data_IF_796067247477
#
_entry.id   IF_796067247477
#
_cell.length_a   1.000
_cell.length_b   1.000
_cell.length_c   1.000
_cell.angle_alpha   90.00
_cell.angle_beta   90.00
_cell.angle_gamma   90.00
#
_symmetry.space_group_name_H-M   'P 1'
#
loop_
_entity.id
_entity.type
_entity.pdbx_description
1 polymer ?
#
# COMPACT_ATOMS: atom_id res chain seq x y z
N UNK A 1 -10.49 9.09 64.14
CA UNK A 1 -10.18 7.42 64.12
C UNK A 1 -9.41 6.56 63.19
N UNK A 2 -7.85 6.67 63.32
CA UNK A 2 -7.42 5.67 63.19
C UNK A 2 -7.58 4.72 62.04
N UNK A 3 -6.14 4.72 61.07
CA UNK A 3 -4.84 4.62 61.29
C UNK A 3 -4.40 4.05 60.14
N UNK A 4 -2.92 4.62 60.11
CA UNK A 4 -2.31 4.49 59.24
C UNK A 4 -1.23 3.29 59.84
N UNK A 5 -0.66 2.54 58.68
CA UNK A 5 0.44 1.27 58.96
C UNK A 5 1.49 1.40 58.15
N UNK A 6 2.72 1.86 57.97
CA UNK A 6 4.09 1.96 57.21
C UNK A 6 4.68 0.59 58.21
N UNK A 7 5.55 -0.20 57.34
CA UNK A 7 6.44 -0.77 57.41
C UNK A 7 7.87 -0.93 56.87
N UNK A 8 9.04 -0.33 57.31
CA UNK A 8 10.30 -0.31 57.02
C UNK A 8 11.08 -0.74 57.69
N UNK A 9 13.10 -1.48 58.31
CA UNK A 9 12.84 -2.38 57.47
C UNK A 9 13.66 -3.25 58.67
N UNK A 10 13.80 -4.70 58.91
CA UNK A 10 14.81 -5.42 59.53
C UNK A 10 16.36 -5.57 58.81
N UNK A 11 17.32 -4.87 59.90
CA UNK A 11 18.79 -5.09 59.34
C UNK A 11 18.79 -6.26 60.55
N UNK A 12 19.92 -7.09 60.51
CA UNK A 12 20.90 -7.86 61.64
C UNK A 12 22.36 -7.92 60.76
N UNK A 13 22.67 -7.93 62.55
CA UNK A 13 24.67 -7.87 62.74
C UNK A 13 24.99 -8.47 62.03
N UNK A 14 26.52 -7.57 61.86
CA UNK A 14 27.48 -8.17 62.14
C UNK A 14 28.29 -9.42 63.30
N UNK A 15 29.07 -10.37 63.02
CA UNK A 15 29.70 -10.66 64.28
C UNK A 15 30.71 -11.32 63.85
N UNK A 16 32.30 -10.76 64.14
CA UNK A 16 33.38 -11.20 64.27
C UNK A 16 33.58 -12.15 65.02
N UNK A 17 34.49 -13.05 64.37
CA UNK A 17 35.30 -14.05 65.01
C UNK A 17 36.68 -14.36 63.60
N UNK A 18 37.77 -14.88 64.50
CA UNK A 18 39.13 -14.79 63.97
C UNK A 18 39.84 -15.74 62.50
N UNK A 19 41.23 -15.34 62.01
CA UNK A 19 41.85 -16.27 60.94
C UNK A 19 42.63 -17.43 61.88
N UNK A 20 42.49 -18.07 61.31
CA UNK A 20 43.58 -19.70 61.29
C UNK A 20 44.41 -19.89 60.08
N UNK A 21 45.16 -19.37 60.06
CA UNK A 21 45.96 -20.02 58.94
C UNK A 21 46.71 -21.36 59.15
N UNK A 22 46.40 -22.36 58.33
CA UNK A 22 47.25 -23.61 58.10
C UNK A 22 46.40 -24.09 56.37
N UNK A 23 47.48 -24.29 54.93
CA UNK A 23 47.94 -25.26 55.25
C UNK A 23 47.70 -26.32 54.04
N UNK A 24 48.70 -25.98 52.88
CA UNK A 24 48.05 -26.83 51.71
C UNK A 24 47.70 -28.50 51.55
N UNK A 25 46.71 -28.79 50.62
CA UNK A 25 46.58 -30.27 50.19
C UNK A 25 46.05 -29.19 48.58
N UNK A 26 46.57 -30.43 47.57
CA UNK A 26 46.53 -30.06 46.19
C UNK A 26 45.33 -31.73 46.14
N UNK A 27 44.41 -31.41 45.66
CA UNK A 27 43.05 -32.03 44.93
C UNK A 27 43.51 -32.35 43.40
N UNK A 28 42.99 -33.12 43.04
CA UNK A 28 43.04 -33.32 41.82
C UNK A 28 42.07 -33.33 40.23
N UNK A 29 42.50 -32.75 39.47
CA UNK A 29 41.70 -32.45 38.16
C UNK A 29 40.81 -33.19 37.82
N UNK A 30 39.43 -32.64 37.80
CA UNK A 30 38.55 -33.39 37.45
C UNK A 30 38.62 -33.12 35.30
N UNK A 31 38.05 -34.42 35.43
CA UNK A 31 38.36 -34.62 33.44
C UNK A 31 36.51 -33.99 33.05
N UNK A 32 36.76 -32.81 32.34
CA UNK A 32 35.16 -32.66 31.71
C UNK A 32 35.50 -33.63 30.84
N UNK A 33 33.85 -34.50 30.22
CA UNK A 33 33.68 -34.85 28.63
C UNK A 33 33.94 -33.81 27.84
N UNK A 34 34.16 -34.27 26.32
CA UNK A 34 34.12 -33.72 25.64
C UNK A 34 33.10 -32.86 25.23
N UNK A 35 33.28 -31.47 24.55
CA UNK A 35 32.29 -30.54 24.86
C UNK A 35 32.34 -31.10 22.77
N UNK A 36 30.74 -31.77 22.05
CA UNK A 36 30.76 -32.10 20.96
C UNK A 36 30.50 -30.21 20.36
N UNK A 37 31.24 -29.99 19.57
CA UNK A 37 31.23 -28.84 18.47
C UNK A 37 29.56 -28.79 17.51
N UNK A 38 29.08 -28.65 17.84
CA UNK A 38 27.87 -28.25 16.92
C UNK A 38 27.59 -27.68 15.62
N UNK A 39 28.79 -27.71 14.73
CA UNK A 39 28.94 -26.66 14.06
C UNK A 39 27.32 -26.23 13.24
N UNK A 40 27.22 -25.36 13.76
CA UNK A 40 26.14 -24.68 12.95
C UNK A 40 27.06 -24.64 11.67
N UNK A 41 26.31 -25.52 10.90
CA UNK A 41 26.23 -25.35 8.90
C UNK A 41 25.06 -23.75 9.11
N UNK A 42 25.79 -22.47 8.95
CA UNK A 42 25.05 -21.05 8.54
C UNK A 42 25.22 -22.44 6.45
N UNK A 43 23.93 -22.68 6.06
CA UNK A 43 23.31 -23.00 5.14
C UNK A 43 23.17 -21.97 4.22
N UNK A 44 23.97 -21.31 3.36
CA UNK A 44 23.19 -19.77 2.61
C UNK A 44 22.21 -19.95 2.36
N UNK A 45 21.37 -19.28 2.64
CA UNK A 45 19.75 -19.16 2.14
C UNK A 45 20.49 -18.58 0.43
N UNK A 46 20.00 -19.14 -0.62
CA UNK A 46 19.75 -18.67 -2.12
C UNK A 46 19.73 -17.48 -2.17
N UNK A 47 20.86 -16.81 -2.60
CA UNK A 47 20.30 -15.17 -2.71
C UNK A 47 19.36 -15.51 -3.86
N UNK A 48 18.10 -14.58 -3.11
CA UNK A 48 17.20 -14.64 -4.99
C UNK A 48 17.62 -13.63 -5.41
N UNK A 49 17.27 -13.46 -6.75
CA UNK A 49 17.51 -12.14 -7.73
C UNK A 49 17.34 -10.86 -7.14
N UNK A 50 17.29 -10.20 -7.23
CA UNK A 50 16.56 -8.72 -6.84
C UNK A 50 15.62 -8.56 -7.68
N UNK A 51 14.40 -8.36 -7.34
CA UNK A 51 12.98 -8.01 -7.53
C UNK A 51 13.19 -6.82 -8.54
N UNK A 52 12.71 -6.84 -9.52
CA UNK A 52 12.21 -5.31 -10.83
C UNK A 52 11.10 -5.07 -10.52
N UNK A 53 10.99 -3.74 -10.81
CA UNK A 53 9.36 -3.28 -11.20
C UNK A 53 9.37 -2.86 -12.37
N UNK A 54 8.08 -3.16 -13.48
CA UNK A 54 7.72 -2.46 -14.61
C UNK A 54 6.64 -1.93 -14.38
N UNK A 55 6.48 -0.33 -14.90
CA UNK A 55 5.15 0.09 -14.83
C UNK A 55 4.26 0.54 -15.93
N UNK A 56 3.17 0.93 -15.83
CA UNK A 56 1.62 0.92 -17.11
C UNK A 56 1.26 1.93 -16.44
N UNK A 57 1.48 3.06 -16.79
CA UNK A 57 0.25 4.06 -16.42
C UNK A 57 -0.01 5.06 -18.47
N UNK A 58 -1.04 4.56 -17.83
CA UNK A 58 -2.00 5.65 -19.28
C UNK A 58 -1.18 6.93 -20.21
N UNK A 59 -0.97 7.30 -18.68
CA UNK A 59 -0.38 9.07 -18.57
C UNK A 59 -1.64 10.19 -19.74
N UNK A 60 -0.98 10.93 -20.67
CA UNK A 60 -2.12 11.84 -21.23
C UNK A 60 -3.34 10.86 -21.85
N UNK A 61 -3.05 9.85 -22.30
CA UNK A 61 -3.83 8.75 -23.25
C UNK A 61 -5.20 7.61 -21.89
N UNK A 62 -5.05 8.42 -20.93
CA UNK A 62 -5.84 8.48 -19.59
C UNK A 62 -7.29 8.83 -20.16
N UNK A 63 -8.33 7.48 -20.13
CA UNK A 63 -9.98 8.14 -20.64
C UNK A 63 -10.51 8.51 -19.14
N UNK A 64 -11.48 9.74 -18.75
CA UNK A 64 -12.29 10.14 -17.79
C UNK A 64 -11.49 10.43 -16.72
N UNK A 65 -10.14 10.80 -17.37
CA UNK A 65 -9.18 11.28 -16.02
C UNK A 65 -8.41 10.19 -15.21
N UNK A 66 -8.77 8.84 -15.35
CA UNK A 66 -8.41 7.56 -14.51
C UNK A 66 -6.96 7.51 -15.43
N UNK A 67 -5.83 7.96 -14.44
CA UNK A 67 -4.63 7.52 -15.19
C UNK A 67 -4.07 6.54 -13.71
N UNK A 68 -5.08 5.21 -13.62
CA UNK A 68 -4.40 4.35 -12.93
C UNK A 68 -3.02 3.83 -13.23
N UNK A 69 -1.80 3.39 -12.00
CA UNK A 69 -1.28 2.88 -12.32
C UNK A 69 -1.19 1.36 -11.90
N UNK A 70 -0.37 0.27 -13.24
CA UNK A 70 -0.42 -1.00 -12.86
C UNK A 70 1.17 -1.45 -12.56
N UNK A 71 1.77 -2.44 -11.87
CA UNK A 71 2.98 -2.18 -11.67
C UNK A 71 2.93 -4.25 -11.69
N UNK A 72 4.02 -4.28 -12.85
CA UNK A 72 4.96 -5.81 -13.03
C UNK A 72 5.61 -5.74 -11.86
N UNK A 73 6.06 -6.63 -11.00
CA UNK A 73 7.01 -6.83 -9.99
C UNK A 73 7.50 -8.07 -10.67
N UNK A 74 8.74 -8.47 -10.95
CA UNK A 74 9.48 -9.32 -11.41
C UNK A 74 10.38 -9.88 -10.61
N UNK A 75 10.11 -11.26 -10.79
CA UNK A 75 11.14 -12.01 -9.99
C UNK A 75 12.13 -12.79 -11.19
N UNK A 76 13.22 -13.89 -10.72
CA UNK A 76 13.63 -14.47 -11.73
C UNK A 76 12.81 -15.59 -12.81
N UNK A 77 11.86 -15.71 -12.29
CA UNK A 77 10.86 -16.49 -13.28
C UNK A 77 9.57 -16.24 -13.48
N UNK A 78 8.94 -16.24 -11.96
CA UNK A 78 7.72 -15.29 -11.95
C UNK A 78 7.48 -13.87 -11.81
N UNK A 79 6.19 -13.07 -12.21
CA UNK A 79 6.24 -12.18 -12.01
C UNK A 79 4.28 -11.83 -10.80
N UNK A 80 4.41 -10.64 -10.79
CA UNK A 80 3.05 -10.22 -9.79
C UNK A 80 2.51 -9.01 -10.52
N UNK A 81 1.43 -9.52 -10.59
CA UNK A 81 0.78 -8.03 -10.88
C UNK A 81 -0.19 -7.15 -10.16
N UNK A 82 0.53 -5.75 -10.00
CA UNK A 82 -0.59 -5.33 -8.93
C UNK A 82 -1.32 -4.12 -9.91
N UNK A 83 -2.74 -4.26 -9.52
CA UNK A 83 -3.88 -3.38 -10.16
C UNK A 83 -3.95 -3.46 -11.86
N UNK A 84 -5.24 -3.71 -12.54
CA UNK A 84 -5.80 -4.39 -13.34
C UNK A 84 -6.00 -3.53 -14.70
N UNK A 85 -5.78 -1.91 -14.75
CA UNK A 85 -6.69 -1.23 -15.36
C UNK A 85 -7.94 -1.02 -15.43
N UNK A 86 -8.79 -0.07 -16.07
CA UNK A 86 -9.86 0.07 -16.52
C UNK A 86 -10.87 -0.36 -17.51
N UNK A 87 -10.27 0.01 -18.73
CA UNK A 87 -9.87 -0.49 -19.86
C UNK A 87 -10.05 -1.64 -20.78
N UNK A 88 -10.70 -2.60 -21.28
CA UNK A 88 -10.22 -3.67 -21.76
C UNK A 88 -8.98 -3.65 -22.77
N UNK A 89 -9.24 -2.58 -23.53
CA UNK A 89 -7.70 -2.28 -24.17
C UNK A 89 -6.33 -1.89 -23.77
N UNK A 90 -6.47 -1.17 -22.20
CA UNK A 90 -5.70 -0.98 -21.50
C UNK A 90 -5.30 -2.29 -21.01
N UNK A 91 -6.04 -3.21 -20.36
CA UNK A 91 -5.71 -4.82 -19.70
C UNK A 91 -5.28 -5.40 -21.02
N UNK A 92 -5.24 -5.05 -22.30
CA UNK A 92 -4.97 -5.71 -23.32
C UNK A 92 -3.17 -5.58 -23.63
N UNK A 93 -2.65 -4.16 -23.29
CA UNK A 93 -1.80 -3.76 -23.35
C UNK A 93 -0.66 -4.11 -22.48
N UNK A 94 -1.12 -4.38 -21.18
CA UNK A 94 -0.96 -5.63 -19.94
C UNK A 94 -0.69 -6.87 -20.52
N UNK A 95 -1.50 -7.09 -21.08
CA UNK A 95 -1.08 -8.73 -21.44
C UNK A 95 0.09 -9.21 -21.99
N UNK A 96 0.34 -8.13 -22.77
CA UNK A 96 1.38 -7.52 -23.81
C UNK A 96 2.80 -7.77 -23.14
N UNK A 97 2.50 -6.42 -22.07
CA UNK A 97 4.19 -6.33 -21.67
C UNK A 97 3.83 -7.39 -20.66
N UNK A 98 3.01 -8.05 -20.02
CA UNK A 98 3.34 -9.53 -19.03
C UNK A 98 3.88 -10.42 -20.14
N UNK A 99 3.23 -10.72 -21.49
CA UNK A 99 3.64 -11.61 -22.30
C UNK A 99 5.59 -11.20 -22.77
N UNK A 100 6.02 -10.36 -22.82
CA UNK A 100 7.26 -9.48 -23.34
C UNK A 100 8.61 -9.69 -22.16
N UNK A 101 7.59 -9.43 -20.79
CA UNK A 101 8.79 -10.27 -19.84
C UNK A 101 9.14 -11.32 -19.81
N UNK A 102 8.66 -12.69 -20.43
CA UNK A 102 8.90 -13.90 -20.64
C UNK A 102 8.52 -14.22 -19.24
N UNK A 103 7.99 -14.05 -17.99
CA UNK A 103 7.72 -14.08 -16.63
C UNK A 103 6.46 -15.32 -16.28
N UNK A 104 6.34 -16.09 -15.73
CA UNK A 104 4.81 -16.65 -15.25
C UNK A 104 4.60 -15.40 -14.19
N UNK A 105 3.43 -15.27 -15.02
CA UNK A 105 2.16 -14.30 -14.05
C UNK A 105 1.93 -15.41 -12.91
N UNK A 106 2.02 -14.97 -11.83
CA UNK A 106 1.69 -16.46 -10.53
C UNK A 106 0.59 -15.60 -9.90
N UNK A 107 0.61 -14.53 -9.64
CA UNK A 107 -0.54 -13.42 -9.30
C UNK A 107 -1.20 -11.54 -9.60
N UNK A 108 -1.91 -11.95 -9.49
CA UNK A 108 -2.58 -10.30 -9.77
C UNK A 108 -3.59 -10.05 -8.75
N UNK A 109 -2.60 -8.69 -7.48
CA UNK A 109 -3.07 -8.19 -6.72
C UNK A 109 -4.42 -7.38 -7.14
N UNK A 110 -5.24 -6.90 -6.46
CA UNK A 110 -6.33 -5.64 -6.54
C UNK A 110 -5.96 -4.85 -5.30
N UNK A 111 -5.88 -3.66 -5.32
CA UNK A 111 -5.20 -2.50 -4.29
C UNK A 111 -6.25 -1.94 -3.61
N UNK A 112 -7.16 -1.36 -4.80
CA UNK A 112 -8.74 -0.90 -3.96
C UNK A 112 -9.66 -1.23 -5.03
N UNK A 113 -10.73 -0.64 -4.44
CA UNK A 113 -12.22 -1.63 -4.90
C UNK A 113 -13.03 -0.48 -6.22
N UNK A 114 -12.18 0.30 -6.43
CA UNK A 114 -12.67 1.08 -7.14
C UNK A 114 -12.65 1.02 -9.19
N UNK A 115 -13.79 0.66 -9.84
CA UNK A 115 -13.51 0.05 -11.31
C UNK A 115 -12.17 0.13 -11.90
N UNK A 116 -11.18 1.09 -11.86
CA UNK A 116 -9.94 1.37 -12.48
C UNK A 116 -8.88 0.55 -11.94
N UNK A 117 -9.46 0.21 -11.00
CA UNK A 117 -8.31 -1.07 -10.65
C UNK A 117 -8.40 -2.61 -10.73
N UNK A 118 -10.14 -2.94 -11.27
CA UNK A 118 -10.19 -4.49 -11.58
C UNK A 118 -11.13 -4.59 -12.88
N UNK A 119 -11.41 -4.02 -13.44
CA UNK A 119 -12.00 -4.12 -14.60
C UNK A 119 -11.35 -4.79 -15.71
N UNK A 120 -10.11 -4.55 -15.93
CA UNK A 120 -9.68 -4.84 -16.52
C UNK A 120 -9.24 -6.71 -16.41
N UNK A 121 -9.53 -6.89 -15.02
CA UNK A 121 -9.20 -8.49 -14.87
C UNK A 121 -10.05 -9.28 -15.49
N UNK A 122 -11.24 -9.25 -16.24
CA UNK A 122 -11.76 -10.06 -17.11
C UNK A 122 -10.83 -10.85 -18.45
N UNK A 123 -10.09 -9.95 -19.24
CA UNK A 123 -9.09 -9.74 -20.13
C UNK A 123 -7.90 -10.57 -19.71
N UNK A 124 -7.19 -9.82 -18.41
CA UNK A 124 -6.01 -10.42 -17.81
C UNK A 124 -6.39 -11.99 -17.48
N UNK A 125 -7.33 -12.50 -16.57
CA UNK A 125 -7.50 -13.50 -16.36
C UNK A 125 -8.22 -14.78 -17.57
N UNK A 126 -8.46 -13.83 -18.72
CA UNK A 126 -8.83 -14.62 -20.14
C UNK A 126 -7.26 -14.98 -20.61
N UNK A 127 -6.25 -14.23 -20.39
CA UNK A 127 -4.96 -14.28 -21.03
C UNK A 127 -4.21 -15.38 -20.22
N UNK A 128 -4.31 -14.77 -18.90
CA UNK A 128 -3.72 -15.98 -17.35
C UNK A 128 -4.31 -16.56 -16.61
N UNK A 129 -4.97 -17.69 -17.03
CA UNK A 129 -6.03 -18.37 -16.19
C UNK A 129 -5.32 -19.28 -15.09
N UNK A 130 -4.04 -18.85 -14.92
CA UNK A 130 -3.71 -19.81 -13.97
C UNK A 130 -3.11 -18.79 -12.58
N UNK A 131 -3.03 -18.00 -13.31
CA UNK A 131 -2.62 -16.66 -12.17
C UNK A 131 -4.05 -16.56 -10.86
N UNK A 132 -3.07 -16.52 -9.83
CA UNK A 132 -4.32 -16.49 -8.89
C UNK A 132 -4.47 -14.75 -8.30
N UNK A 133 -5.90 -14.04 -8.62
CA UNK A 133 -6.84 -13.08 -8.31
C UNK A 133 -7.17 -12.77 -7.31
N UNK A 134 -6.81 -11.64 -6.15
CA UNK A 134 -6.50 -11.51 -4.73
C UNK A 134 -6.49 -9.99 -4.33
N UNK A 135 -6.79 -10.10 -3.37
CA UNK A 135 -7.50 -8.51 -2.89
C UNK A 135 -7.53 -8.65 -0.88
N UNK A 136 -7.38 -7.19 -0.03
CA UNK A 136 -7.65 -7.94 0.87
C UNK A 136 -8.96 -7.69 1.15
N UNK A 137 -9.49 -8.70 2.07
CA UNK A 137 -10.74 -8.99 2.27
C UNK A 137 -11.91 -7.78 2.57
N UNK A 138 -11.24 -6.52 2.61
CA UNK A 138 -12.07 -5.32 2.86
C UNK A 138 -12.33 -4.70 1.34
N UNK A 139 -11.32 -4.82 0.28
CA UNK A 139 -11.35 -4.79 -0.71
C UNK A 139 -12.52 -5.71 -1.50
N UNK A 140 -12.34 -7.11 -1.50
CA UNK A 140 -13.44 -7.87 -1.61
C UNK A 140 -14.48 -7.60 -1.27
N UNK A 141 -15.21 -7.05 -0.20
CA UNK A 141 -16.25 -7.06 0.33
C UNK A 141 -16.85 -5.99 -0.41
N UNK A 142 -16.19 -4.76 -0.35
CA UNK A 142 -16.38 -3.63 -1.34
C UNK A 142 -16.69 -3.39 -3.03
N UNK A 143 -16.02 -4.93 -3.62
CA UNK A 143 -15.98 -4.80 -4.93
C UNK A 143 -17.39 -5.64 -5.40
N UNK A 144 -17.71 -6.73 -4.20
CA UNK A 144 -18.95 -7.40 -3.86
C UNK A 144 -20.21 -6.80 -3.91
N UNK A 145 -20.06 -5.86 -2.95
CA UNK A 145 -21.62 -4.73 -3.13
C UNK A 145 -21.80 -3.69 -3.92
N UNK A 146 -20.36 -3.68 -4.57
CA UNK A 146 -20.59 -2.32 -5.37
C UNK A 146 -20.37 -2.37 -7.31
N UNK A 147 -19.83 -3.50 -7.48
CA UNK A 147 -19.42 -3.47 -8.91
C UNK A 147 -20.63 -3.64 -9.83
N UNK A 148 -21.92 -4.42 -9.72
CA UNK A 148 -23.19 -4.19 -10.35
C UNK A 148 -23.36 -2.87 -10.66
N UNK A 149 -23.16 -1.79 -9.68
CA UNK A 149 -23.78 -0.37 -10.14
C UNK A 149 -22.66 -0.07 -10.57
N UNK A 150 -21.78 0.10 -9.99
CA UNK A 150 -20.56 0.49 -11.17
C UNK A 150 -20.58 0.30 -12.37
N UNK A 151 -20.75 -1.19 -12.90
CA UNK A 151 -21.01 -1.82 -13.93
C UNK A 151 -22.09 -1.09 -15.06
N UNK A 152 -23.20 -1.00 -14.62
CA UNK A 152 -24.51 -0.32 -15.07
C UNK A 152 -24.02 1.42 -15.28
N UNK A 153 -23.59 1.93 -14.48
CA UNK A 153 -23.03 3.15 -15.03
C UNK A 153 -21.86 3.47 -15.87
N UNK A 154 -20.88 2.69 -15.52
CA UNK A 154 -19.49 2.72 -16.56
C UNK A 154 -19.91 1.86 -17.90
N UNK A 155 -20.24 0.75 -18.13
CA UNK A 155 -20.90 -0.17 -19.21
C UNK A 155 -21.01 0.15 -20.57
N UNK A 156 -22.44 1.66 -20.51
CA UNK A 156 -22.74 2.31 -21.27
C UNK A 156 -21.30 3.02 -22.30
N UNK A 157 -20.82 3.74 -20.80
CA UNK A 157 -19.59 4.70 -21.26
C UNK A 157 -18.40 4.42 -21.61
N UNK A 158 -18.01 3.21 -21.31
CA UNK A 158 -16.99 2.16 -21.80
C UNK A 158 -17.22 1.36 -23.60
N UNK A 159 -18.58 1.20 -23.57
CA UNK A 159 -18.88 0.62 -24.79
C UNK A 159 -18.38 -0.75 -24.72
N UNK A 160 -17.44 -0.72 -26.11
CA UNK A 160 -16.32 -2.14 -26.33
C UNK A 160 -15.33 -1.79 -25.09
N UNK A 161 -14.75 -0.90 -24.65
CA UNK A 161 -14.21 -1.31 -23.63
C UNK A 161 -14.31 -1.52 -22.27
N UNK A 162 -15.70 -1.96 -22.07
CA UNK A 162 -16.29 -2.50 -20.83
C UNK A 162 -15.40 -4.02 -20.28
N UNK A 163 -15.64 -4.47 -19.50
CA UNK A 163 -15.46 -5.71 -19.03
C UNK A 163 -16.57 -6.79 -19.58
N UNK A 164 -16.50 -7.66 -19.70
CA UNK A 164 -18.17 -8.65 -20.48
C UNK A 164 -18.16 -9.53 -18.94
N UNK A 165 -17.27 -9.67 -17.49
CA UNK A 165 -18.02 -9.80 -16.45
C UNK A 165 -16.86 -9.02 -15.93
N UNK A 166 -17.17 -8.81 -14.69
CA UNK A 166 -16.89 -8.49 -13.63
C UNK A 166 -16.27 -9.63 -13.14
N UNK A 167 -14.80 -9.93 -12.64
CA UNK A 167 -13.99 -10.79 -11.72
C UNK A 167 -13.70 -10.05 -10.56
N UNK A 168 -14.70 -10.88 -9.35
CA UNK A 168 -14.27 -10.92 -8.30
C UNK A 168 -12.73 -11.49 -7.62
N UNK A 169 -12.12 -10.32 -6.90
CA UNK A 169 -10.54 -10.90 -6.61
C UNK A 169 -10.90 -12.24 -5.16
N UNK A 170 -10.26 -13.16 -4.84
CA UNK A 170 -10.30 -14.18 -3.72
C UNK A 170 -9.65 -13.32 -2.69
N UNK A 171 -10.42 -13.40 -1.51
CA UNK A 171 -9.58 -12.63 -0.19
C UNK A 171 -8.59 -13.21 0.11
N UNK A 172 -7.43 -12.39 0.17
CA UNK A 172 -6.07 -12.85 0.83
C UNK A 172 -5.86 -13.00 2.18
N UNK A 173 -5.48 -14.00 2.73
CA UNK A 173 -4.80 -14.41 3.79
C UNK A 173 -3.54 -13.51 4.48
N UNK A 174 -4.01 -13.86 5.50
CA UNK A 174 -2.66 -12.23 6.02
C UNK A 174 -2.86 -10.92 5.41
N UNK A 175 -1.05 -10.32 5.57
CA UNK A 175 -1.06 -9.20 4.70
C UNK A 175 -0.07 -9.23 3.90
N UNK A 176 0.57 -10.27 3.61
CA UNK A 176 1.84 -10.42 2.64
C UNK A 176 1.06 -11.61 1.08
N UNK A 177 1.82 -10.89 0.45
CA UNK A 177 2.25 -11.66 -1.01
C UNK A 177 3.62 -11.76 -1.33
N UNK A 178 3.45 -12.52 -1.81
CA UNK A 178 4.99 -13.13 -1.90
C UNK A 178 5.34 -13.32 -3.62
N UNK A 179 6.34 -13.22 -4.13
CA UNK A 179 7.41 -13.35 -5.14
C UNK A 179 8.87 -14.14 -4.96
N UNK A 180 8.48 -15.58 -5.94
CA UNK A 180 10.02 -16.50 -5.22
C UNK A 180 10.37 -16.58 -4.00
N UNK A 181 9.83 -16.50 -2.96
CA UNK A 181 10.18 -16.21 -1.49
C UNK A 181 10.20 -14.97 -0.97
N UNK A 182 9.86 -14.10 -1.93
CA UNK A 182 10.58 -12.36 -1.11
C UNK A 182 8.89 -11.89 -0.73
N UNK A 183 9.06 -11.03 0.01
CA UNK A 183 7.84 -10.61 0.59
C UNK A 183 7.53 -9.24 -0.28
N UNK A 184 5.91 -9.16 -0.28
CA UNK A 184 5.24 -7.85 -0.39
C UNK A 184 4.04 -7.60 0.28
N UNK A 185 4.37 -6.64 1.13
CA UNK A 185 3.87 -5.89 1.94
C UNK A 185 2.57 -5.66 2.24
N UNK A 186 1.52 -5.80 2.48
CA UNK A 186 0.18 -4.95 1.95
C UNK A 186 -0.13 -4.29 3.65
N UNK A 187 0.22 -3.00 3.72
CA UNK A 187 -0.04 -2.47 5.12
C UNK A 187 -1.15 -1.08 5.04
N UNK A 188 -1.29 -0.84 5.95
CA UNK A 188 -2.47 -0.28 6.44
C UNK A 188 -3.74 -1.16 6.87
N UNK A 189 -3.74 -2.39 6.89
CA UNK A 189 -4.60 -2.91 7.51
C UNK A 189 -5.10 -2.89 9.11
N UNK A 190 -4.17 -2.71 9.34
CA UNK A 190 -4.37 -2.22 11.09
C UNK A 190 -4.89 -0.96 11.16
N UNK A 191 -4.93 -0.12 10.14
CA UNK A 191 -5.52 1.67 10.28
C UNK A 191 -6.79 1.68 10.92
N UNK A 192 -7.45 3.00 10.42
CA UNK A 192 -8.75 3.41 10.64
C UNK A 192 -9.78 2.96 9.23
N UNK A 193 -8.82 3.37 8.34
CA UNK A 193 -9.30 2.93 6.75
C UNK A 193 -8.40 1.58 5.98
N UNK A 194 -8.98 0.83 6.76
CA UNK A 194 -8.18 -0.63 5.93
C UNK A 194 -8.17 -0.71 4.51
N UNK A 195 -9.28 -0.35 3.63
CA UNK A 195 -9.77 -0.39 2.70
C UNK A 195 -8.67 0.44 1.71
N UNK A 196 -7.80 1.36 2.19
CA UNK A 196 -6.54 2.49 1.51
C UNK A 196 -5.16 2.12 2.20
N UNK A 197 -4.95 0.91 2.19
CA UNK A 197 -3.50 0.12 1.56
C UNK A 197 -2.88 0.14 0.41
N UNK A 198 -1.68 -0.26 1.10
CA UNK A 198 -0.35 0.17 -0.17
C UNK A 198 0.70 -1.41 0.09
N UNK A 199 1.41 -1.10 -1.04
CA UNK A 199 2.08 -2.62 -1.35
C UNK A 199 3.53 -1.87 -0.44
N UNK A 200 4.07 -2.74 -0.01
CA UNK A 200 5.83 -2.30 0.58
C UNK A 200 6.59 -3.47 0.26
N UNK A 201 7.68 -3.23 -0.80
CA UNK A 201 8.44 -4.01 -1.36
C UNK A 201 9.72 -4.00 -0.58
N UNK A 202 10.31 -4.71 0.53
CA UNK A 202 11.46 -3.99 1.56
C UNK A 202 12.91 -4.68 0.62
N UNK A 203 12.96 -5.38 0.11
CA UNK A 203 13.79 -5.72 -1.01
C UNK A 203 14.26 -4.84 -2.19
N UNK A 204 13.92 -4.02 -2.20
CA UNK A 204 14.17 -3.23 -3.37
C UNK A 204 13.76 -1.83 -2.97
N UNK A 205 12.73 -1.63 -1.57
CA UNK A 205 12.89 -0.42 -0.77
C UNK A 205 11.56 0.37 -2.09
N UNK A 206 10.58 -0.05 -2.07
CA UNK A 206 9.32 0.14 -3.32
C UNK A 206 8.45 -0.14 -2.54
N UNK A 207 7.77 1.32 -2.68
CA UNK A 207 6.26 1.75 -2.31
C UNK A 207 5.22 1.47 -3.56
N UNK A 208 4.32 1.30 -3.88
CA UNK A 208 3.18 0.13 -4.88
C UNK A 208 2.07 0.24 -4.69
N UNK A 209 0.90 0.36 -5.88
CA UNK A 209 -0.55 0.33 -5.65
C UNK A 209 -1.36 1.06 -4.44
N UNK A 210 -2.32 0.94 -4.31
CA UNK A 210 -3.47 1.77 -3.53
C UNK A 210 -3.63 3.16 -4.05
N UNK A 211 -4.64 3.46 -3.40
CA UNK A 211 -5.31 5.11 -3.73
C UNK A 211 -4.25 5.87 -2.83
N UNK A 212 -3.65 5.75 -1.70
CA UNK A 212 -3.17 7.07 -1.09
C UNK A 212 -2.33 7.74 -1.61
N UNK A 213 -1.45 7.48 -2.59
CA UNK A 213 -0.79 7.79 -3.02
C UNK A 213 -0.85 8.62 -4.64
N UNK A 214 -0.98 9.65 -4.78
CA UNK A 214 -1.47 10.65 -6.62
C UNK A 214 -0.49 11.37 -6.88
N UNK A 215 -0.08 11.90 -8.03
CA UNK A 215 0.82 12.65 -8.56
C UNK A 215 0.43 13.57 -9.95
N UNK A 216 0.80 14.75 -9.76
CA UNK A 216 0.18 15.35 -11.80
C UNK A 216 -0.80 15.54 -12.11
N UNK A 217 -2.50 15.35 -10.85
CA UNK A 217 -3.61 15.36 -11.23
C UNK A 217 -4.25 15.63 -9.63
N UNK A 218 -5.26 16.45 -10.07
CA UNK A 218 -5.70 16.98 -8.94
C UNK A 218 -6.19 15.81 -8.09
N UNK A 219 -6.26 15.46 -6.86
CA UNK A 219 -6.47 14.55 -6.14
C UNK A 219 -8.18 14.08 -5.88
N UNK A 220 -8.60 13.16 -6.29
CA UNK A 220 -9.88 12.38 -5.41
C UNK A 220 -10.38 12.64 -3.88
N UNK A 221 -11.08 13.84 -3.78
CA UNK A 221 -11.08 14.20 -2.37
C UNK A 221 -12.79 13.82 -1.93
N UNK A 222 -13.82 13.28 -3.00
CA UNK A 222 -14.76 12.95 -2.59
C UNK A 222 -15.11 11.71 -1.79
N UNK A 223 -14.36 10.93 -1.58
CA UNK A 223 -14.38 9.88 -1.16
C UNK A 223 -13.96 9.88 0.84
N UNK A 224 -13.34 11.36 1.11
CA UNK A 224 -12.79 12.00 2.43
C UNK A 224 -13.41 12.73 2.74
N UNK A 225 -14.54 12.97 2.98
CA UNK A 225 -15.58 13.69 3.12
C UNK A 225 -15.36 14.51 4.66
N UNK A 226 -14.43 14.13 5.37
CA UNK A 226 -14.57 14.80 7.26
C UNK A 226 -13.04 15.42 6.47
N UNK A 227 -12.76 16.18 7.92
CA UNK A 227 -11.41 16.39 8.73
C UNK A 227 -10.83 15.21 8.81
N UNK A 228 -11.57 14.26 9.91
CA UNK A 228 -10.87 12.83 10.30
C UNK A 228 -10.58 11.74 9.54
N UNK A 229 -11.43 12.05 8.10
CA UNK A 229 -10.40 11.39 7.20
C UNK A 229 -9.17 11.81 6.33
N UNK A 230 -9.20 13.12 5.95
CA UNK A 230 -7.68 13.82 5.80
C UNK A 230 -6.71 13.43 6.45
N UNK A 231 -6.95 13.85 7.86
CA UNK A 231 -5.58 12.92 8.84
C UNK A 231 -5.44 12.10 8.89
N UNK A 232 -6.25 10.98 8.56
CA UNK A 232 -6.14 9.50 8.58
C UNK A 232 -5.18 9.19 7.37
N UNK A 233 -5.60 9.90 6.11
CA UNK A 233 -4.97 9.78 5.14
C UNK A 233 -3.59 10.40 5.64
N UNK A 234 -3.17 11.90 5.79
CA UNK A 234 -2.05 12.07 6.36
C UNK A 234 -1.39 10.98 6.80
N UNK A 235 -1.88 10.47 8.11
CA UNK A 235 -1.21 9.34 8.96
C UNK A 235 -1.06 8.06 8.09
N UNK A 236 -1.50 7.99 6.68
CA UNK A 236 -1.02 6.92 6.26
C UNK A 236 0.35 7.52 5.10
N UNK A 237 0.48 8.66 4.79
CA UNK A 237 1.62 9.26 3.76
C UNK A 237 2.74 9.38 4.38
N UNK A 238 2.61 9.73 5.68
CA UNK A 238 3.71 10.02 6.85
C UNK A 238 4.28 8.29 7.08
N UNK A 239 3.62 7.07 7.53
CA UNK A 239 3.42 5.80 7.45
C UNK A 239 4.24 5.16 6.45
N UNK A 240 4.53 5.71 4.95
CA UNK A 240 5.03 5.47 4.17
C UNK A 240 6.32 6.34 4.07
N UNK A 241 6.80 7.64 4.71
CA UNK A 241 7.80 8.22 4.71
C UNK A 241 8.52 7.34 5.35
N UNK A 242 8.19 6.92 6.44
CA UNK A 242 9.04 6.16 7.55
C UNK A 242 9.41 4.70 7.23
N UNK A 243 9.00 4.14 6.06
CA UNK A 243 9.54 2.79 5.57
C UNK A 243 11.04 3.36 4.99
N UNK A 244 11.11 4.83 3.96
CA UNK A 244 12.39 5.09 3.87
C UNK A 244 12.17 4.50 2.69
N UNK A 245 11.29 4.91 1.48
CA UNK A 245 11.32 3.91 -0.02
C UNK A 245 12.52 4.87 -0.54
N UNK A 246 13.08 4.25 -1.38
CA UNK A 246 14.12 4.82 -2.76
C UNK A 246 12.85 4.98 -3.82
N UNK A 247 11.99 4.27 -3.97
CA UNK A 247 10.34 4.62 -5.24
C UNK A 247 9.63 4.40 -4.50
N UNK A 248 8.44 5.15 -4.89
CA UNK A 248 7.27 5.22 -4.91
C UNK A 248 6.74 5.87 -6.22
N UNK A 249 5.34 4.57 -6.69
CA UNK A 249 4.32 4.64 -7.39
C UNK A 249 2.94 4.83 -7.11
N UNK A 250 2.78 5.83 -7.38
CA UNK A 250 1.43 6.31 -7.34
C UNK A 250 0.40 5.65 -7.84
N UNK A 251 -0.16 5.48 -7.21
CA UNK A 251 -1.97 4.64 -7.78
C UNK A 251 -2.25 5.40 -8.94
N UNK A 252 -2.26 6.68 -9.05
CA UNK A 252 -2.23 7.60 -10.18
C UNK A 252 -1.21 8.53 -10.31
N UNK A 253 -1.10 8.86 -11.53
CA UNK A 253 -0.20 10.01 -11.99
C UNK A 253 -0.29 10.27 -12.96
N UNK A 254 -0.37 11.70 -13.53
CA UNK A 254 -0.11 12.56 -14.86
C UNK A 254 1.24 12.97 -15.03
N UNK A 255 1.53 12.82 -16.19
CA UNK A 255 3.20 12.68 -16.83
C UNK A 255 3.91 11.86 -16.45
N UNK A 256 5.90 12.03 -16.22
CA UNK A 256 6.45 11.65 -15.60
C UNK A 256 6.20 11.26 -13.86
N UNK A 257 6.63 9.87 -14.21
CA UNK A 257 6.91 9.47 -12.94
C UNK A 257 7.19 10.17 -11.92
N UNK A 258 7.25 10.43 -10.51
CA UNK A 258 8.53 11.57 -9.67
C UNK A 258 9.09 10.86 -9.07
N UNK A 259 10.45 11.27 -9.07
CA UNK A 259 11.54 10.44 -8.23
C UNK A 259 10.85 10.23 -6.64
N UNK A 260 11.71 9.31 -6.03
CA UNK A 260 11.69 9.50 -4.63
C UNK A 260 10.23 9.46 -4.23
N UNK A 261 10.15 10.47 -3.16
CA UNK A 261 8.87 11.01 -1.91
C UNK A 261 7.94 11.79 -2.76
N UNK A 262 8.35 12.56 -3.79
CA UNK A 262 7.86 13.78 -4.52
C UNK A 262 6.29 13.23 -4.28
N UNK A 263 6.06 12.19 -4.83
CA UNK A 263 4.29 11.92 -5.13
C UNK A 263 3.38 11.64 -3.91
N UNK A 264 4.17 11.46 -2.66
CA UNK A 264 3.69 11.48 -0.94
C UNK A 264 3.88 12.88 -0.42
N UNK A 265 4.66 13.69 -1.29
CA UNK A 265 4.58 15.13 -0.50
C UNK A 265 3.83 16.15 -1.34
N UNK A 266 3.23 15.78 -2.73
CA UNK A 266 2.48 16.60 -3.92
C UNK A 266 1.21 16.05 -2.87
N UNK A 267 0.92 14.35 -2.75
CA UNK A 267 -0.14 14.17 -2.15
C UNK A 267 -0.92 14.67 -0.73
N UNK A 268 -0.10 14.80 0.35
CA UNK A 268 0.06 15.37 1.59
C UNK A 268 0.12 16.94 1.29
N UNK A 269 0.43 17.60 0.15
CA UNK A 269 0.22 19.32 0.24
C UNK A 269 -0.60 19.54 -0.54
N UNK A 270 -1.24 18.52 -1.19
CA UNK A 270 -2.81 18.87 -1.84
C UNK A 270 -3.88 18.92 -1.30
N UNK A 271 -3.87 17.49 0.09
CA UNK A 271 -4.83 17.38 0.97
C UNK A 271 -5.20 18.67 2.01
N UNK A 272 -3.45 19.43 2.49
CA UNK A 272 -3.75 20.74 3.49
C UNK A 272 -3.93 21.65 2.16
N UNK A 273 -3.82 21.54 1.27
CA UNK A 273 -4.04 23.12 0.50
C UNK A 273 -5.64 22.59 0.04
N UNK A 274 -5.91 21.70 -0.13
CA UNK A 274 -7.47 21.28 0.22
C UNK A 274 -8.60 21.60 0.94
N UNK A 275 -8.18 21.45 2.41
CA UNK A 275 -8.60 21.63 3.34
C UNK A 275 -8.63 23.31 3.83
N UNK A 276 -7.46 24.10 3.42
CA UNK A 276 -7.38 25.53 3.36
C UNK A 276 -8.47 26.34 2.73
N UNK A 277 -8.47 25.60 1.03
CA UNK A 277 -9.51 26.52 0.56
C UNK A 277 -10.57 26.11 0.29
N UNK A 278 -11.33 24.89 1.05
CA UNK A 278 -12.30 24.75 1.54
C UNK A 278 -12.96 25.62 2.31
N UNK A 279 -12.05 25.57 3.54
CA UNK A 279 -12.36 27.07 4.16
C UNK A 279 -12.95 28.27 4.01
N UNK A 280 -12.19 28.76 3.13
CA UNK A 280 -12.34 29.77 2.43
C UNK A 280 -13.83 30.03 1.30
N UNK A 281 -13.56 29.12 0.60
CA UNK A 281 -14.16 29.46 -0.78
C UNK A 281 -16.22 28.77 -0.17
N UNK A 282 -17.37 29.79 -0.68
CA UNK A 282 -18.03 29.63 -0.14
C UNK A 282 -19.03 28.25 -1.23
N UNK A 283 -18.32 28.32 -2.03
CA UNK A 283 -19.08 27.09 -3.33
C UNK A 283 -18.30 26.72 -3.62
N UNK A 284 -18.72 25.28 -4.78
CA UNK A 284 -17.63 24.19 -5.28
C UNK A 284 -16.99 25.34 -6.35
N UNK A 285 -17.72 26.00 -7.32
CA UNK A 285 -17.22 27.07 -7.79
C UNK A 285 -15.42 27.51 -7.67
N UNK A 286 -16.21 28.36 -6.32
CA UNK A 286 -14.65 29.09 -5.67
C UNK A 286 -13.39 28.31 -5.78
N UNK A 287 -14.35 27.08 -5.14
CA UNK A 287 -12.80 26.09 -4.63
C UNK A 287 -12.39 25.37 -6.06
N UNK A 288 -12.99 24.91 -6.89
CA UNK A 288 -12.29 24.29 -8.31
C UNK A 288 -11.49 25.81 -8.47
N UNK A 289 -11.51 27.46 -8.85
CA UNK A 289 -11.12 28.34 -8.98
C UNK A 289 -9.51 28.32 -7.99
N UNK A 290 -9.83 28.03 -7.11
CA UNK A 290 -8.66 28.13 -5.83
C UNK A 290 -7.68 27.23 -5.95
N UNK A 291 -7.85 25.88 -6.28
CA UNK A 291 -7.32 25.30 -6.63
C UNK A 291 -6.55 24.82 -7.94
N UNK A 292 -7.30 25.34 -8.70
CA UNK A 292 -6.55 25.43 -10.29
C UNK A 292 -5.57 26.39 -10.31
N UNK A 293 -6.05 27.44 -9.20
CA UNK A 293 -4.92 28.12 -9.11
C UNK A 293 -3.64 28.04 -8.37
N UNK A 294 -3.74 27.08 -7.05
CA UNK A 294 -2.94 26.76 -6.53
C UNK A 294 -1.94 25.15 -7.06
N UNK A 295 -3.12 25.32 -8.01
CA UNK A 295 -2.37 23.80 -8.98
C UNK A 295 -2.31 24.11 -10.42
N UNK A 296 -1.84 24.61 -11.13
CA UNK A 296 -2.12 25.56 -12.84
C UNK A 296 -1.19 23.80 -13.35
N UNK A 297 -2.24 23.56 -14.56
CA UNK A 297 -1.93 22.51 -15.18
C UNK A 297 -2.10 21.11 -15.27
N UNK A 298 -2.98 20.70 -13.71
CA UNK A 298 -3.05 19.59 -13.34
C UNK A 298 -4.36 18.73 -14.56
N UNK A 299 -4.19 17.29 -14.94
CA UNK A 299 -5.29 17.06 -15.07
C UNK A 299 -6.02 16.40 -14.12
N UNK A 300 -7.15 16.08 -14.28
CA UNK A 300 -8.26 15.38 -13.09
C UNK A 300 -9.14 16.08 -13.17
N UNK A 301 -9.67 17.61 -13.85
CA UNK A 301 -10.30 18.74 -13.77
C UNK A 301 -11.71 18.18 -13.40
N UNK A 302 -12.12 16.71 -13.83
CA UNK A 302 -13.03 15.99 -13.56
C UNK A 302 -13.61 16.06 -11.65
N UNK A 303 -12.38 15.22 -11.42
CA UNK A 303 -12.24 14.27 -10.40
C UNK A 303 -12.16 16.06 -8.91
N UNK A 304 -11.82 17.17 -9.65
CA UNK A 304 -11.75 18.64 -8.88
C UNK A 304 -12.92 19.08 -8.90
N UNK A 305 -13.88 18.97 -10.01
CA UNK A 305 -14.95 19.36 -9.79
C UNK A 305 -16.00 18.43 -8.89
N UNK A 306 -16.10 17.22 -8.97
CA UNK A 306 -17.05 16.51 -7.86
C UNK A 306 -16.37 16.16 -6.96
N UNK A 307 -15.25 16.57 -6.09
CA UNK A 307 -14.66 16.78 -4.90
C UNK A 307 -15.26 17.87 -4.33
N UNK A 308 -14.94 19.16 -4.79
CA UNK A 308 -15.31 20.28 -4.49
C UNK A 308 -17.34 20.27 -4.17
N UNK A 309 -18.02 19.72 -5.29
CA UNK A 309 -19.16 19.53 -5.14
C UNK A 309 -19.54 18.81 -3.92
N UNK A 310 -18.81 17.99 -3.41
CA UNK A 310 -18.88 16.75 -2.07
C UNK A 310 -18.88 17.77 -0.99
N UNK A 311 -17.40 18.41 -1.20
CA UNK A 311 -17.14 18.99 -0.07
C UNK A 311 -17.94 20.07 0.69
N UNK A 312 -18.68 20.82 -0.54
CA UNK A 312 -19.51 21.60 -0.49
C UNK A 312 -20.96 21.59 -0.30
N UNK A 313 -21.43 20.29 -0.32
CA UNK A 313 -22.23 19.57 0.09
C UNK A 313 -23.41 19.89 -1.26
N UNK A 314 -23.08 20.89 -2.25
CA UNK A 314 -23.57 21.00 -3.32
C UNK A 314 -24.10 19.40 -4.16
N UNK A 315 -23.51 18.37 -3.56
CA UNK A 315 -23.69 17.13 -4.42
C UNK A 315 -23.26 15.78 -3.14
N UNK A 316 -24.52 14.99 -3.22
CA UNK A 316 -24.11 13.76 -2.04
C UNK A 316 -23.39 12.58 -2.68
N UNK A 317 -22.52 12.06 -1.88
CA UNK A 317 -21.91 11.48 -2.32
C UNK A 317 -21.39 10.02 -1.63
N UNK A 318 -21.60 8.85 -1.87
CA UNK A 318 -21.85 7.72 -0.84
C UNK A 318 -20.74 6.57 -1.78
#
# INVERSE_FOLDING_TARGET
MRTTRRFAPLAVACALAPPVLLGGCRTPTSLQPPQETTMHQHIPQPQTAPLTVQVFNPGEDAVFDFAVSSVLVEGKREALLIDAQFLTARAGKLVEQIRASGKHLTTIYISHGDPDFYFGLDTLHSAFPDAKIVATPQVVAHIEATSQEKLKIWGPRLGENAPKRIVVPQPLVGDTLTLEGQPLKVIGLDGPTPDRSFVWIPSIKTVAGGIPVVAGEHVWMADTQTPQSHAQWQATLERIKGLAPTRVIPGHFGGALPPGLEAVDFTAGYIRAFDEETAKAANAAELVAALQRRYPGLGGASALELSAKVAKGEMAWK
#
